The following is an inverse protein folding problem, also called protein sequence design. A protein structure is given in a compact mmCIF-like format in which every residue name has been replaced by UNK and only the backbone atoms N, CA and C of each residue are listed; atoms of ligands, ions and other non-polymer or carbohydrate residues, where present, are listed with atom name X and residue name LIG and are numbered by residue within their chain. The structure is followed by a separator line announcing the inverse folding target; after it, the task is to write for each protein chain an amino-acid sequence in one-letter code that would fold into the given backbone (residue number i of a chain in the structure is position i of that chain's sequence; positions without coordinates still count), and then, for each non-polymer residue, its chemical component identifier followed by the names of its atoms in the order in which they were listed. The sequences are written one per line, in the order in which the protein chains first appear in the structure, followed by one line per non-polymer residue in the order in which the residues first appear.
data_IF_192252796029
#
_entry.id   IF_192252796029
#
_cell.length_a   1.000
_cell.length_b   1.000
_cell.length_c   1.000
_cell.angle_alpha   90.00
_cell.angle_beta   90.00
_cell.angle_gamma   90.00
#
_symmetry.space_group_name_H-M   'P 1'
#
loop_
_entity.id
_entity.type
_entity.pdbx_description
1 polymer ?
#
# COMPACT_ATOMS: atom_id res chain seq x y z
N UNK A 1 -0.66 -20.46 4.34
CA UNK A 1 -0.30 -19.40 5.33
C UNK A 1 -1.39 -18.16 4.74
N UNK A 2 -1.67 -18.33 3.61
CA UNK A 2 -2.23 -16.98 3.20
C UNK A 2 -3.59 -16.98 3.50
N UNK A 3 -4.28 -18.30 3.49
CA UNK A 3 -5.04 -18.93 4.02
C UNK A 3 -5.84 -18.71 5.70
N UNK A 4 -4.48 -18.45 6.17
CA UNK A 4 -4.91 -18.08 7.60
C UNK A 4 -4.13 -16.78 8.15
N UNK A 5 -4.52 -16.26 6.86
CA UNK A 5 -4.33 -14.61 7.29
C UNK A 5 -3.18 -13.98 6.72
N UNK A 6 -2.07 -14.58 6.70
CA UNK A 6 -0.92 -14.03 6.54
C UNK A 6 -1.19 -12.72 4.91
N UNK A 7 -0.32 -11.83 4.77
CA UNK A 7 -0.58 -11.38 3.57
C UNK A 7 1.23 -11.16 2.65
N UNK A 8 1.97 -11.94 2.99
CA UNK A 8 3.17 -11.83 2.57
C UNK A 8 3.12 -13.10 2.05
N UNK A 9 4.09 -13.27 0.86
CA UNK A 9 4.46 -14.14 -0.14
C UNK A 9 5.60 -14.54 -0.28
N UNK A 10 6.20 -15.70 0.19
CA UNK A 10 8.30 -15.54 0.15
C UNK A 10 8.18 -16.39 -1.35
N UNK A 11 9.65 -16.13 -1.54
CA UNK A 11 10.25 -16.49 -3.22
C UNK A 11 9.66 -18.24 -3.13
N UNK A 12 10.04 -18.64 -1.89
CA UNK A 12 10.31 -20.26 -1.67
C UNK A 12 9.00 -20.85 -2.02
N UNK A 13 8.23 -19.78 -1.59
CA UNK A 13 6.86 -20.45 -1.78
C UNK A 13 6.25 -20.67 -3.10
N UNK A 14 6.35 -19.89 -4.38
CA UNK A 14 6.10 -20.09 -5.66
C UNK A 14 6.87 -20.80 -5.98
N UNK A 15 5.94 -22.20 -6.90
CA UNK A 15 6.55 -22.68 -8.43
C UNK A 15 7.00 -21.73 -9.43
N UNK A 16 8.58 -21.52 -9.34
CA UNK A 16 8.93 -20.37 -10.16
C UNK A 16 9.60 -21.37 -11.46
N UNK A 17 9.06 -22.78 -12.01
CA UNK A 17 9.25 -23.25 -13.03
C UNK A 17 8.25 -23.23 -13.66
N UNK A 18 7.07 -23.01 -13.12
CA UNK A 18 5.79 -22.62 -13.75
C UNK A 18 5.51 -21.37 -13.99
N UNK A 19 5.62 -20.43 -12.70
CA UNK A 19 5.42 -19.16 -12.95
C UNK A 19 6.87 -18.30 -12.67
N UNK A 20 7.93 -18.19 -13.46
CA UNK A 20 9.31 -17.70 -13.41
C UNK A 20 8.93 -16.18 -12.59
N UNK A 21 9.69 -15.77 -11.59
CA UNK A 21 9.41 -14.62 -11.15
C UNK A 21 9.97 -13.18 -12.14
N UNK A 22 11.14 -13.75 -12.68
CA UNK A 22 11.97 -12.33 -13.72
C UNK A 22 10.90 -12.11 -14.65
N UNK A 23 9.84 -12.59 -14.78
CA UNK A 23 8.72 -11.96 -15.71
C UNK A 23 8.05 -11.42 -15.37
N UNK A 24 7.76 -10.96 -14.29
CA UNK A 24 7.09 -9.73 -13.79
C UNK A 24 8.09 -8.13 -13.18
N UNK A 25 7.86 -7.08 -13.76
CA UNK A 25 8.41 -6.11 -13.10
C UNK A 25 7.73 -5.82 -11.27
N UNK A 26 8.77 -4.93 -10.94
CA UNK A 26 8.46 -4.95 -9.53
C UNK A 26 6.82 -3.68 -9.73
N UNK A 27 5.95 -4.04 -8.68
CA UNK A 27 4.62 -3.30 -9.02
C UNK A 27 3.91 -3.90 -9.41
N UNK A 28 3.92 -4.93 -10.56
CA UNK A 28 2.95 -5.78 -11.15
C UNK A 28 1.64 -5.96 -10.14
N UNK A 29 0.44 -5.85 -10.49
CA UNK A 29 -0.04 -6.41 -9.93
C UNK A 29 -0.93 -8.04 -10.56
N UNK A 30 -0.83 -9.30 -10.05
CA UNK A 30 -1.11 -10.54 -10.02
C UNK A 30 -1.71 -11.08 -9.16
N UNK A 31 -2.78 -12.23 -9.97
CA UNK A 31 -3.78 -12.57 -9.45
C UNK A 31 -2.65 -14.07 -9.05
N UNK A 32 -2.79 -14.24 -7.59
CA UNK A 32 -1.89 -15.54 -6.47
C UNK A 32 -3.12 -16.72 -6.99
N UNK A 33 -2.47 -18.16 -7.40
CA UNK A 33 -3.35 -18.86 -7.24
C UNK A 33 -2.35 -20.23 -6.23
N UNK A 34 -3.45 -21.00 -5.74
CA UNK A 34 -2.81 -22.07 -5.49
C UNK A 34 -2.49 -23.19 -6.27
N UNK A 35 -1.66 -24.36 -5.68
CA UNK A 35 -1.26 -25.61 -6.97
C UNK A 35 -2.56 -25.93 -7.58
N UNK A 36 -3.67 -25.94 -7.49
CA UNK A 36 -4.88 -26.36 -7.61
C UNK A 36 -5.20 -25.40 -8.68
N UNK A 37 -4.36 -24.29 -9.16
CA UNK A 37 -5.41 -23.23 -9.92
C UNK A 37 -6.47 -22.68 -9.12
N UNK A 38 -6.94 -22.97 -8.12
CA UNK A 38 -7.91 -21.95 -7.23
C UNK A 38 -6.95 -20.84 -6.65
N UNK A 39 -7.79 -19.58 -6.81
CA UNK A 39 -7.59 -17.87 -6.97
C UNK A 39 -7.25 -17.49 -5.40
N UNK A 40 -6.66 -17.12 -5.20
CA UNK A 40 -6.30 -16.75 -3.40
C UNK A 40 -6.17 -15.02 -3.19
N UNK A 41 -6.29 -14.33 -4.42
CA UNK A 41 -6.01 -13.14 -4.74
C UNK A 41 -5.37 -12.14 -5.81
N UNK A 42 -5.47 -10.99 -5.20
CA UNK A 42 -4.90 -10.08 -6.14
C UNK A 42 -3.50 -9.63 -5.29
N UNK A 43 -1.80 -9.69 -5.81
CA UNK A 43 -0.84 -9.03 -5.25
C UNK A 43 -0.25 -8.34 -5.75
N UNK A 44 0.59 -7.37 -5.44
CA UNK A 44 1.46 -6.52 -5.77
C UNK A 44 2.92 -7.76 -6.14
N UNK A 45 3.99 -7.23 -6.74
CA UNK A 45 4.76 -8.18 -6.93
C UNK A 45 6.06 -7.29 -6.76
N UNK A 46 7.30 -7.87 -6.12
CA UNK A 46 8.56 -7.56 -5.82
C UNK A 46 9.69 -8.58 -6.08
N UNK A 47 9.83 -8.84 -7.42
CA UNK A 47 10.69 -10.20 -7.95
C UNK A 47 11.33 -10.55 -7.76
N UNK A 48 12.46 -9.64 -7.14
CA UNK A 48 14.13 -9.70 -7.06
C UNK A 48 13.87 -9.57 -5.44
N UNK A 49 12.77 -9.81 -4.68
CA UNK A 49 13.16 -10.00 -3.00
C UNK A 49 12.45 -10.96 -2.29
N UNK A 50 13.11 -11.40 -1.40
CA UNK A 50 13.07 -12.82 -0.64
C UNK A 50 10.97 -12.70 -0.17
N UNK A 51 10.42 -11.26 0.06
CA UNK A 51 8.94 -11.37 0.17
C UNK A 51 8.95 -10.97 -1.26
N UNK A 52 8.39 -11.77 -2.11
CA UNK A 52 8.19 -11.69 -3.59
C UNK A 52 6.94 -10.98 -3.96
N UNK A 53 5.84 -11.34 -2.85
CA UNK A 53 4.21 -10.47 -3.05
C UNK A 53 3.42 -10.42 -2.09
N UNK A 54 3.04 -9.11 -2.33
CA UNK A 54 1.89 -9.30 -0.82
C UNK A 54 0.84 -9.04 -1.56
N UNK A 55 -0.18 -9.41 -0.69
CA UNK A 55 -1.74 -9.25 -0.68
C UNK A 55 -2.24 -8.44 -1.07
N UNK A 56 -3.16 -7.54 -1.76
CA UNK A 56 -3.51 -6.71 -2.04
C UNK A 56 -5.07 -6.66 -1.37
N UNK A 57 -5.85 -7.51 -2.41
CA UNK A 57 -7.20 -8.13 -2.00
C UNK A 57 -7.25 -9.80 -1.73
N UNK A 58 -8.49 -9.90 -1.55
CA UNK A 58 -8.59 -11.61 -1.38
C UNK A 58 -9.63 -11.85 -2.71
N UNK A 59 -10.54 -10.92 -3.20
CA UNK A 59 -11.16 -11.19 -3.76
C UNK A 59 -10.72 -10.47 -5.62
N UNK A 60 -10.47 -11.42 -6.32
CA UNK A 60 -9.59 -11.18 -7.68
C UNK A 60 -10.43 -9.87 -8.44
N UNK A 61 -10.94 -9.65 -8.23
CA UNK A 61 -12.29 -8.51 -9.09
C UNK A 61 -11.90 -7.16 -8.63
N UNK A 62 -11.16 -7.00 -7.60
CA UNK A 62 -10.72 -6.24 -6.73
C UNK A 62 -8.92 -5.86 -6.79
N UNK A 63 -8.41 -4.88 -7.98
CA UNK A 63 -7.54 -4.50 -7.99
C UNK A 63 -7.16 -3.68 -6.94
N UNK A 64 -6.10 -2.91 -6.93
CA UNK A 64 -5.33 -1.58 -6.26
C UNK A 64 -5.77 -0.45 -7.08
N UNK A 65 -6.50 -0.12 -6.79
CA UNK A 65 -6.79 1.08 -8.03
C UNK A 65 -7.53 2.46 -6.43
N UNK A 66 -7.60 3.20 -7.34
CA UNK A 66 -8.74 4.66 -6.11
C UNK A 66 -9.52 4.41 -5.63
N UNK A 67 -10.63 2.73 -6.29
CA UNK A 67 -11.95 2.91 -5.67
C UNK A 67 -11.67 1.75 -4.12
N UNK A 68 -10.75 1.03 -4.76
CA UNK A 68 -10.27 -0.16 -3.23
C UNK A 68 -9.60 0.91 -2.40
N UNK A 69 -8.73 2.24 -2.58
CA UNK A 69 -8.02 3.10 -1.73
C UNK A 69 -8.53 3.87 -1.11
N UNK A 70 -9.85 4.20 -1.82
CA UNK A 70 -11.08 4.88 -0.91
C UNK A 70 -12.12 4.40 0.14
N UNK A 71 -12.36 3.23 -0.54
CA UNK A 71 -13.24 1.46 0.26
C UNK A 71 -12.14 1.53 1.81
N UNK A 72 -10.50 1.38 1.99
CA UNK A 72 -9.66 1.05 2.71
C UNK A 72 -9.83 2.37 4.07
N UNK A 73 -9.14 2.89 2.89
CA UNK A 73 -9.07 4.42 4.12
C UNK A 73 -10.30 4.93 4.62
N UNK A 74 -12.08 4.62 4.50
CA UNK A 74 -13.19 4.77 5.18
C UNK A 74 -13.09 3.50 6.44
N UNK A 75 -12.76 2.61 5.87
CA UNK A 75 -12.68 1.73 7.04
C UNK A 75 -11.31 1.93 7.98
N UNK A 76 -10.47 2.93 7.90
CA UNK A 76 -9.34 3.07 8.29
C UNK A 76 -9.80 3.82 9.82
N UNK A 77 -10.13 4.95 9.04
CA UNK A 77 -10.84 6.28 9.23
C UNK A 77 -11.61 5.73 10.40
N UNK A 78 -13.15 5.37 10.27
CA UNK A 78 -13.85 4.50 10.74
C UNK A 78 -13.52 3.76 12.14
N UNK A 79 -12.45 3.37 12.16
CA UNK A 79 -11.98 2.70 12.97
C UNK A 79 -10.94 3.30 14.26
N UNK A 80 -10.18 4.45 13.64
CA UNK A 80 -9.78 5.50 14.68
C UNK A 80 -10.30 6.87 15.11
N UNK A 81 -11.06 7.08 14.66
CA UNK A 81 -12.40 8.09 14.58
C UNK A 81 -13.31 7.12 15.95
N UNK A 82 -13.10 5.82 16.43
CA UNK A 82 -13.33 5.27 17.56
C UNK A 82 -12.56 5.44 18.74
N UNK A 83 -11.19 5.46 18.34
CA UNK A 83 -9.99 5.40 19.44
C UNK A 83 -9.13 6.95 19.67
N UNK A 84 -9.71 7.93 18.88
CA UNK A 84 -8.97 9.26 19.38
C UNK A 84 -9.97 9.95 18.82
N UNK A 85 -10.21 11.58 19.96
CA UNK A 85 -11.17 12.07 20.00
C UNK A 85 -10.76 13.36 19.15
N UNK A 86 -9.25 13.00 18.66
CA UNK A 86 -8.65 14.43 17.83
C UNK A 86 -8.09 13.79 16.71
N UNK A 87 -8.10 14.43 15.49
CA UNK A 87 -7.53 13.83 14.05
C UNK A 87 -6.18 13.82 14.18
N UNK A 88 -5.41 13.70 14.94
CA UNK A 88 -3.62 13.77 15.09
C UNK A 88 -3.46 12.28 15.62
N UNK A 89 -3.01 11.05 14.28
CA UNK A 89 -2.84 9.59 14.54
C UNK A 89 -2.29 9.20 13.31
N UNK A 90 -1.59 8.18 13.18
CA UNK A 90 -1.47 7.64 11.87
C UNK A 90 -3.05 6.72 11.88
N UNK A 91 -3.37 6.94 10.31
CA UNK A 91 -4.18 6.65 9.70
C UNK A 91 -4.26 5.52 9.06
N UNK A 92 -3.30 4.83 8.41
CA UNK A 92 -3.10 3.87 7.95
C UNK A 92 -1.44 3.23 7.72
N UNK A 93 -1.53 2.39 8.73
CA UNK A 93 -0.28 1.90 9.00
C UNK A 93 -0.49 0.24 8.18
N UNK A 94 0.21 -0.12 7.00
CA UNK A 94 0.39 -1.27 6.64
C UNK A 94 -0.68 -2.17 6.39
N UNK A 95 0.47 -3.35 6.32
CA UNK A 95 -0.55 -4.54 6.31
C UNK A 95 -1.68 -4.69 7.38
N UNK A 96 -1.69 -3.75 8.16
CA UNK A 96 -2.88 -3.66 9.64
C UNK A 96 -3.89 -2.96 9.33
N UNK A 97 -3.87 -2.49 7.62
CA UNK A 97 -4.87 -1.70 7.11
C UNK A 97 -5.52 -2.29 5.48
N UNK A 98 -4.79 -3.55 5.80
CA UNK A 98 -4.79 -4.19 4.41
C UNK A 98 -3.88 -3.58 3.33
N UNK A 99 -3.41 -2.27 3.44
CA UNK A 99 -2.52 -1.51 2.55
C UNK A 99 -0.96 -1.77 2.30
N UNK A 100 -0.21 -2.81 2.37
CA UNK A 100 0.87 -3.04 2.31
C UNK A 100 1.93 -2.10 1.89
N UNK A 101 2.48 -1.79 3.15
CA UNK A 101 3.76 -0.80 2.31
C UNK A 101 2.90 0.96 2.11
N UNK A 102 1.95 1.05 2.79
CA UNK A 102 2.03 2.41 2.65
C UNK A 102 1.21 2.95 4.19
N UNK A 103 2.23 4.10 4.60
CA UNK A 103 2.07 4.45 5.92
C UNK A 103 1.19 6.03 5.39
N UNK A 104 0.40 6.41 6.34
CA UNK A 104 -0.48 7.91 6.46
C UNK A 104 -0.74 8.28 7.46
N UNK A 105 0.05 9.55 8.06
CA UNK A 105 -0.05 10.13 9.86
C UNK A 105 -1.02 11.20 9.27
N UNK A 106 -1.81 11.40 10.07
CA UNK A 106 -3.09 12.50 9.88
C UNK A 106 -2.54 13.56 11.21
N UNK A 107 -2.75 15.26 10.60
CA UNK A 107 -2.36 15.65 11.61
C UNK A 107 -3.10 16.61 11.11
N UNK A 108 -4.48 16.63 11.73
CA UNK A 108 -5.81 17.66 11.23
C UNK A 108 -6.39 17.36 9.78
N UNK A 109 -6.29 18.56 8.80
CA UNK A 109 -6.29 18.18 7.85
C UNK A 109 -5.01 18.39 6.78
N UNK A 110 -3.96 17.97 7.36
CA UNK A 110 -2.80 17.44 6.62
C UNK A 110 -2.27 16.37 6.62
N UNK A 111 -1.36 15.64 5.97
CA UNK A 111 -1.40 14.00 5.64
C UNK A 111 0.05 14.15 5.32
N UNK A 112 0.60 13.16 6.10
CA UNK A 112 2.59 12.84 5.56
C UNK A 112 1.93 11.32 5.09
N UNK A 113 2.87 10.79 4.30
CA UNK A 113 2.46 9.74 3.18
C UNK A 113 3.79 9.27 3.01
N UNK A 114 4.23 7.92 3.70
CA UNK A 114 5.23 6.77 2.85
C UNK A 114 4.62 5.82 2.23
N UNK A 115 5.42 5.68 1.46
CA UNK A 115 5.56 4.31 0.42
C UNK A 115 6.82 3.67 0.56
N UNK A 116 6.70 2.50 0.97
CA UNK A 116 7.75 1.21 0.85
C UNK A 116 7.87 0.17 0.30
N UNK A 117 7.15 0.26 -0.53
CA UNK A 117 7.10 -1.22 -1.71
C UNK A 117 6.71 -0.75 -3.03
N UNK A 118 7.06 -1.12 -4.11
CA UNK A 118 6.81 -1.03 -5.74
C UNK A 118 4.79 -0.38 -5.98
N UNK A 119 4.27 -1.89 -5.24
CA UNK A 119 3.27 -1.59 -5.92
C UNK A 119 2.51 -0.51 -5.31
N UNK A 120 2.62 -0.13 -4.24
CA UNK A 120 1.78 1.33 -3.67
C UNK A 120 2.61 2.18 -4.13
N UNK A 121 3.71 2.48 -4.70
CA UNK A 121 4.79 3.12 -5.73
C UNK A 121 3.60 3.83 -6.49
N UNK A 122 3.67 2.62 -7.55
CA UNK A 122 2.63 2.37 -9.24
C UNK A 122 1.14 3.40 -8.89
N UNK A 123 0.64 3.45 -7.58
CA UNK A 123 -0.61 3.74 -7.04
C UNK A 123 -0.49 5.09 -6.52
N UNK A 124 0.55 5.96 -6.64
CA UNK A 124 0.76 7.09 -5.05
C UNK A 124 -0.47 8.03 -5.66
N UNK A 125 -0.53 8.20 -7.08
CA UNK A 125 -1.13 9.76 -7.67
C UNK A 125 -2.97 9.00 -7.22
N UNK A 126 -3.34 7.77 -7.80
CA UNK A 126 -4.31 7.57 -6.55
C UNK A 126 -4.62 7.36 -5.42
N UNK A 127 -3.36 7.22 -4.55
CA UNK A 127 -3.63 7.30 -2.89
C UNK A 127 -3.95 8.74 -2.92
N UNK A 128 -3.43 9.94 -3.60
CA UNK A 128 -3.26 11.19 -3.23
C UNK A 128 -4.67 11.87 -3.28
N UNK A 129 -4.84 11.39 -4.57
CA UNK A 129 -6.71 11.75 -5.42
C UNK A 129 -7.62 10.90 -4.24
N UNK A 130 -7.52 9.36 -3.57
CA UNK A 130 -8.37 9.03 -2.47
C UNK A 130 -8.17 9.98 -1.03
N UNK A 131 -6.81 10.25 -0.70
CA UNK A 131 -6.80 10.98 0.60
C UNK A 131 -7.77 12.57 0.15
N UNK A 132 -7.47 13.11 -1.50
CA UNK A 132 -9.01 14.14 -1.54
C UNK A 132 -9.76 14.46 -1.44
N UNK A 133 -10.44 12.86 -1.98
CA UNK A 133 -11.41 12.16 -1.71
C UNK A 133 -12.32 12.24 -1.04
N UNK A 134 -12.05 11.92 0.59
CA UNK A 134 -12.29 11.16 1.86
C UNK A 134 -12.26 12.45 2.69
N UNK A 135 -11.33 13.01 2.78
CA UNK A 135 -10.44 13.92 3.64
C UNK A 135 -10.76 15.53 2.90
N UNK A 136 -10.89 15.92 1.90
CA UNK A 136 -10.92 17.15 1.79
C UNK A 136 -9.06 17.74 2.15
N UNK A 137 -8.46 17.54 1.79
CA UNK A 137 -6.90 18.14 2.99
C UNK A 137 -6.67 19.58 2.57
N UNK A 138 -6.16 20.38 3.47
CA UNK A 138 -5.13 21.20 3.26
C UNK A 138 -3.62 21.03 2.33
N UNK A 139 -3.57 20.22 2.90
CA UNK A 139 -1.88 19.48 1.59
C UNK A 139 -1.80 17.78 1.86
N UNK A 140 -0.73 17.34 0.99
CA UNK A 140 -0.36 15.76 1.34
C UNK A 140 1.19 16.02 0.66
N UNK A 141 1.79 15.66 2.35
CA UNK A 141 3.59 15.29 1.77
C UNK A 141 3.55 13.88 1.38
N UNK A 142 4.19 13.80 0.24
CA UNK A 142 5.42 12.44 0.45
C UNK A 142 6.57 12.51 1.08
N UNK A 143 6.28 11.91 2.15
CA UNK A 143 7.88 11.37 2.92
C UNK A 143 8.33 10.31 2.41
N UNK A 144 9.16 10.10 1.27
CA UNK A 144 9.66 8.73 0.85
C UNK A 144 11.66 8.74 0.68
N UNK A 145 11.62 8.97 1.68
CA UNK A 145 13.06 9.10 2.37
C UNK A 145 13.69 7.96 3.09
N UNK A 146 12.67 7.11 3.57
CA UNK A 146 12.84 5.98 4.36
C UNK A 146 14.20 5.07 3.90
N UNK A 147 14.95 4.29 4.54
CA UNK A 147 16.17 3.47 4.14
C UNK A 147 15.44 2.41 3.40
N UNK A 148 14.20 1.87 4.07
CA UNK A 148 13.38 0.30 3.42
C UNK A 148 13.05 0.40 2.25
N UNK A 149 12.82 1.82 1.80
CA UNK A 149 12.57 1.96 -0.37
C UNK A 149 13.86 1.74 -0.75
N UNK A 150 15.11 1.94 -0.73
CA UNK A 150 16.25 1.11 -1.08
C UNK A 150 16.54 -0.43 -1.44
N UNK A 151 16.01 -1.01 -0.27
CA UNK A 151 15.43 -2.21 -0.18
C UNK A 151 14.92 -2.77 -1.23
N UNK A 152 13.82 -1.98 -2.20
CA UNK A 152 12.78 -2.47 -2.98
C UNK A 152 13.43 -1.73 -4.68
N UNK A 153 14.65 -1.27 -4.25
CA UNK A 153 15.08 -0.03 -5.68
C UNK A 153 14.09 1.09 -5.92
N UNK A 154 13.29 1.73 -4.92
CA UNK A 154 13.15 2.70 -5.29
C UNK A 154 13.96 4.05 -4.56
N UNK A 155 13.95 5.31 -5.41
CA UNK A 155 14.68 6.24 -5.17
C UNK A 155 13.48 7.06 -3.72
N UNK A 156 14.53 8.04 -3.23
CA UNK A 156 14.08 8.72 -2.10
C UNK A 156 13.48 10.09 -2.52
N UNK A 157 12.49 10.56 -2.18
CA UNK A 157 11.90 12.01 -2.33
C UNK A 157 11.35 12.48 -1.29
N UNK A 158 11.41 13.60 -0.91
CA UNK A 158 10.07 14.71 -0.17
C UNK A 158 9.73 15.38 -1.15
N UNK A 159 8.27 15.46 -1.19
CA UNK A 159 7.36 16.39 -2.12
C UNK A 159 5.87 16.68 -1.86
N UNK A 160 5.72 17.68 -2.01
CA UNK A 160 4.02 18.07 -1.57
C UNK A 160 3.72 17.77 -2.51
N UNK A 161 2.76 16.84 -2.78
CA UNK A 161 1.26 15.84 -3.74
C UNK A 161 0.44 16.99 -4.14
N UNK A 162 0.24 17.37 -3.29
CA UNK A 162 -1.01 17.99 -2.89
C UNK A 162 -0.99 19.17 -1.92
N UNK A 163 -1.51 20.82 -2.33
CA UNK A 163 -1.24 21.82 -1.44
C UNK A 163 0.11 22.40 -1.29
N UNK A 164 0.28 22.89 -0.01
CA UNK A 164 1.83 22.99 0.40
C UNK A 164 1.64 22.92 1.88
N UNK A 165 2.49 21.94 2.67
CA UNK A 165 2.78 21.69 3.93
C UNK A 165 3.33 22.65 4.31
N UNK A 166 2.71 23.27 5.46
CA UNK A 166 3.17 24.18 6.61
C UNK A 166 4.68 23.73 7.23
N UNK A 167 5.63 24.20 7.60
CA UNK A 167 6.81 23.98 8.60
C UNK A 167 6.49 23.21 9.60
N UNK A 168 5.33 23.80 10.28
CA UNK A 168 4.97 23.28 11.65
C UNK A 168 2.90 23.39 11.20
N UNK A 169 2.73 22.16 12.22
CA UNK A 169 1.36 21.81 11.77
C UNK A 169 0.93 21.49 13.51
#
# INVERSE_FOLDING_TARGET
RLRAGHLWVYSNEIDVAATPLHGFAAGDQAILEAAGGKPLGIVAMSPNNLICARLLSRDVKHVLDKSLLVHRLNVALSLRERLFDKPFYRLVYGESDLLPGLVVDRFGDYFVVQIANPGMERVRDAIVEALVQVFKPQAVLFKNDSGARKLEGLDSYVEDAYGVMPETV
#
